data_IF_656870988673
#
_entry.id   IF_656870988673
#
_cell.length_a   1.000
_cell.length_b   1.000
_cell.length_c   1.000
_cell.angle_alpha   90.00
_cell.angle_beta   90.00
_cell.angle_gamma   90.00
#
_symmetry.space_group_name_H-M   'P 1'
#
loop_
_entity.id
_entity.type
_entity.pdbx_description
1 polymer ?
#
# COMPACT_ATOMS: atom_id res chain seq x y z
N UNK A 1 -20.49 5.56 3.95
CA UNK A 1 -19.95 4.44 3.01
C UNK A 1 -18.57 4.19 2.56
N UNK A 2 -18.22 5.29 2.37
CA UNK A 2 -16.69 5.59 2.23
C UNK A 2 -15.33 5.06 2.84
N UNK A 3 -15.68 4.92 4.01
CA UNK A 3 -14.81 4.26 4.93
C UNK A 3 -14.95 2.96 4.69
N UNK A 4 -16.27 1.94 4.33
CA UNK A 4 -16.10 0.77 4.36
C UNK A 4 -15.43 -0.01 3.32
N UNK A 5 -15.89 0.84 2.33
CA UNK A 5 -15.60 0.93 0.84
C UNK A 5 -13.51 1.11 1.08
N UNK A 6 -13.00 1.84 1.66
CA UNK A 6 -11.66 1.79 2.05
C UNK A 6 -11.10 0.90 2.85
N UNK A 7 -11.75 0.53 3.80
CA UNK A 7 -11.26 -0.84 4.44
C UNK A 7 -11.13 -2.11 3.74
N UNK A 8 -12.30 -2.51 2.86
CA UNK A 8 -12.81 -3.23 2.03
C UNK A 8 -11.69 -3.43 1.02
N UNK A 9 -11.28 -2.26 0.41
CA UNK A 9 -10.16 -2.27 -0.50
C UNK A 9 -9.06 -2.53 0.29
N UNK A 10 -8.78 -1.78 0.98
CA UNK A 10 -7.23 -2.46 2.17
C UNK A 10 -7.29 -4.09 2.08
N UNK A 11 -8.42 -4.64 2.86
CA UNK A 11 -8.75 -5.75 2.58
C UNK A 11 -8.25 -6.61 1.83
N UNK A 12 -8.35 -6.08 0.50
CA UNK A 12 -7.85 -6.65 -1.01
C UNK A 12 -6.79 -6.69 -1.22
N UNK A 13 -6.16 -5.71 -0.48
CA UNK A 13 -4.57 -5.56 -0.61
C UNK A 13 -3.72 -7.00 -0.25
N UNK A 14 -2.51 -7.37 -0.79
CA UNK A 14 -2.17 -8.45 -0.38
C UNK A 14 -1.09 -7.73 0.78
N UNK A 15 -0.71 -8.73 1.69
CA UNK A 15 -0.16 -8.46 2.95
C UNK A 15 1.49 -7.58 3.15
N UNK A 16 2.03 -7.85 1.50
CA UNK A 16 3.07 -7.39 1.18
C UNK A 16 2.98 -5.64 0.71
N UNK A 17 1.45 -5.97 0.01
CA UNK A 17 1.87 -4.77 -0.50
C UNK A 17 0.57 -3.70 0.58
N UNK A 18 0.23 -4.20 1.59
CA UNK A 18 -0.66 -3.07 2.36
C UNK A 18 0.50 -3.29 3.77
N UNK A 19 1.61 -3.56 4.10
CA UNK A 19 2.41 -3.27 5.08
C UNK A 19 3.29 -2.17 4.34
N UNK A 20 3.79 -1.72 3.25
CA UNK A 20 4.73 -0.76 2.61
C UNK A 20 3.43 0.33 2.38
N UNK A 21 2.42 0.13 2.11
CA UNK A 21 1.67 1.12 1.70
C UNK A 21 1.11 2.14 3.09
N UNK A 22 0.96 1.31 4.08
CA UNK A 22 0.74 1.59 5.61
C UNK A 22 1.89 2.31 6.35
N UNK A 23 3.40 1.61 5.84
CA UNK A 23 4.18 2.45 6.47
C UNK A 23 4.55 3.95 5.72
N UNK A 24 4.46 3.92 4.81
CA UNK A 24 4.58 5.43 3.87
C UNK A 24 3.39 5.74 4.03
N UNK A 25 2.02 5.79 4.41
CA UNK A 25 1.01 6.80 4.45
C UNK A 25 0.67 7.11 5.57
N UNK A 26 0.80 5.94 6.65
CA UNK A 26 0.07 6.73 8.21
C UNK A 26 1.63 6.42 8.87
N UNK A 27 2.38 5.81 8.74
CA UNK A 27 3.61 6.43 9.27
C UNK A 27 4.66 7.10 9.02
N UNK A 28 4.56 7.52 7.43
CA UNK A 28 5.01 8.81 6.76
C UNK A 28 6.55 8.15 6.13
N UNK A 29 6.73 6.65 6.80
CA UNK A 29 8.18 6.39 6.23
C UNK A 29 8.44 6.57 5.03
N UNK A 30 9.76 7.31 4.76
CA UNK A 30 10.33 7.09 3.12
C UNK A 30 10.73 5.71 2.63
N UNK A 31 10.35 4.92 1.16
CA UNK A 31 10.75 3.65 0.74
C UNK A 31 12.26 3.32 1.24
N UNK A 32 12.77 4.13 1.22
CA UNK A 32 14.39 3.36 1.58
C UNK A 32 14.79 3.24 3.09
N UNK A 33 13.85 3.99 3.92
CA UNK A 33 13.39 3.36 5.72
C UNK A 33 12.37 1.89 5.43
N UNK A 34 11.59 1.72 4.40
CA UNK A 34 10.91 0.60 4.66
C UNK A 34 11.47 -0.64 4.07
N UNK A 35 12.08 -0.20 3.02
CA UNK A 35 13.57 -1.44 2.31
C UNK A 35 14.27 -1.73 3.23
N UNK A 36 14.63 -0.76 4.37
CA UNK A 36 15.63 -1.43 5.01
C UNK A 36 14.93 -2.44 6.15
N UNK A 37 13.44 -1.83 6.85
CA UNK A 37 12.91 -2.76 7.79
C UNK A 37 12.21 -3.80 7.02
N UNK A 38 11.98 -3.76 5.86
CA UNK A 38 11.58 -5.29 5.10
C UNK A 38 12.62 -6.02 4.70
N UNK A 39 13.50 -5.82 4.40
CA UNK A 39 14.35 -6.40 4.26
C UNK A 39 14.57 -6.44 2.73
N UNK A 40 14.12 -5.44 1.48
CA UNK A 40 14.30 -5.86 0.07
C UNK A 40 14.93 -4.12 -0.40
N UNK A 41 14.78 -4.65 -1.55
CA UNK A 41 15.27 -3.44 -2.47
C UNK A 41 14.19 -2.12 -2.54
N UNK A 42 14.21 -0.91 -2.09
CA UNK A 42 13.87 0.47 -2.67
C UNK A 42 12.74 0.28 -3.97
N UNK A 43 13.33 -0.41 -5.06
CA UNK A 43 12.51 -0.54 -6.40
C UNK A 43 11.23 -1.78 -5.71
N UNK A 44 11.38 -2.57 -4.77
CA UNK A 44 10.61 -3.64 -4.79
C UNK A 44 9.83 -2.72 -3.86
N UNK A 45 9.80 -1.82 -2.93
CA UNK A 45 8.80 -1.23 -1.84
C UNK A 45 7.84 -0.31 -2.91
N UNK A 46 8.92 0.39 -3.81
CA UNK A 46 8.24 1.31 -5.14
C UNK A 46 6.91 0.24 -5.52
N UNK A 47 7.00 -0.90 -6.18
CA UNK A 47 6.31 -1.48 -6.39
C UNK A 47 5.40 -1.72 -6.02
N UNK A 48 5.65 -2.15 -4.56
CA UNK A 48 4.35 -2.32 -4.05
C UNK A 48 3.79 -1.41 -3.71
N UNK A 49 3.92 -0.16 -3.25
CA UNK A 49 2.79 0.98 -3.12
C UNK A 49 2.24 1.29 -4.29
N UNK A 50 2.76 1.34 -5.46
CA UNK A 50 2.26 1.42 -6.59
C UNK A 50 1.31 0.43 -6.64
N UNK A 51 1.25 -0.71 -6.75
CA UNK A 51 0.42 -1.85 -6.98
C UNK A 51 -1.05 -1.66 -5.66
N UNK A 52 -0.65 -1.17 -4.90
CA UNK A 52 -1.02 -0.89 -3.88
C UNK A 52 -2.38 0.07 -4.60
N UNK A 53 -1.92 1.13 -4.42
CA UNK A 53 -2.40 2.62 -4.97
C UNK A 53 -3.63 2.02 -6.36
N UNK A 54 -2.49 1.46 -7.33
CA UNK A 54 -3.63 0.83 -8.34
C UNK A 54 -5.07 0.31 -7.67
N UNK A 55 -4.46 -0.60 -7.40
CA UNK A 55 -5.80 -1.34 -6.69
C UNK A 55 -6.81 -0.65 -5.94
N UNK A 56 -6.22 0.15 -4.80
CA UNK A 56 -7.34 0.92 -4.50
C UNK A 56 -7.76 1.88 -5.07
N UNK A 57 -7.10 2.69 -6.22
CA UNK A 57 -8.26 3.34 -7.21
C UNK A 57 -8.78 1.91 -8.02
N UNK A 58 -8.93 1.41 -8.64
CA UNK A 58 -9.58 0.22 -8.75
C UNK A 58 -10.75 0.11 -7.78
N UNK A 59 -11.01 -0.36 -6.84
CA UNK A 59 -11.56 -1.06 -5.86
C UNK A 59 -12.53 0.23 -5.82
N UNK A 60 -12.16 1.41 -5.50
CA UNK A 60 -12.95 2.84 -4.87
C UNK A 60 -13.29 3.80 -6.35
N UNK A 61 -12.36 3.25 -7.40
CA UNK A 61 -13.02 4.48 -9.00
C UNK A 61 -14.17 3.28 -9.18
N UNK A 62 -14.30 2.18 -9.21
CA UNK A 62 -14.66 1.05 -9.93
C UNK A 62 -16.87 0.64 -9.63
N UNK A 63 -17.02 2.19 -9.57
CA UNK A 63 -18.62 2.75 -9.80
C UNK A 63 -18.71 3.17 -10.82
#
# INVERSE_FOLDING_TARGET
EYMKKLQNAIANLTEAQRTAFLLNRIEGKKHREIAELLDISTKAVEKRIYGALKKLREDIEGI
#
